data_IF_666033534650
#
_entry.id   IF_666033534650
#
_cell.length_a   1.000
_cell.length_b   1.000
_cell.length_c   1.000
_cell.angle_alpha   90.00
_cell.angle_beta   90.00
_cell.angle_gamma   90.00
#
_symmetry.space_group_name_H-M   'P 1'
#
loop_
_entity.id
_entity.type
_entity.pdbx_description
1 polymer ?
#
# COMPACT_ATOMS: atom_id res chain seq x y z
N UNK A 1 3.94 15.50 17.36
CA UNK A 1 4.92 15.62 15.88
C UNK A 1 4.38 14.80 14.34
N UNK A 2 4.21 15.41 13.45
CA UNK A 2 3.85 14.32 12.26
C UNK A 2 5.16 13.32 12.46
N UNK A 3 4.07 12.28 11.83
CA UNK A 3 4.85 10.92 11.45
C UNK A 3 5.24 10.68 9.86
N UNK A 4 6.07 9.89 9.46
CA UNK A 4 6.57 9.71 8.41
C UNK A 4 6.17 8.32 8.24
N UNK A 5 5.69 8.02 7.13
CA UNK A 5 5.36 6.33 6.96
C UNK A 5 6.30 5.72 6.05
N UNK A 6 6.84 4.99 6.30
CA UNK A 6 8.00 3.98 5.76
C UNK A 6 7.86 2.62 4.94
N UNK A 7 8.28 2.43 4.41
CA UNK A 7 8.20 1.16 3.25
C UNK A 7 7.55 0.07 4.54
N UNK A 8 6.66 -0.66 4.16
CA UNK A 8 6.27 -1.91 5.44
C UNK A 8 6.98 -3.28 5.09
N UNK A 9 7.78 -3.48 3.48
CA UNK A 9 8.69 -4.66 3.48
C UNK A 9 10.39 -4.10 3.64
N UNK A 10 11.27 -4.84 3.68
CA UNK A 10 12.90 -4.79 3.60
C UNK A 10 13.07 -4.20 2.24
N UNK A 11 12.60 -4.95 1.37
CA UNK A 11 13.22 -4.30 -0.11
C UNK A 11 12.24 -3.72 -0.88
N UNK A 12 12.05 -3.23 -1.88
CA UNK A 12 10.39 -2.91 -2.49
C UNK A 12 10.96 -3.28 -4.18
N UNK A 13 10.57 -4.36 -4.85
CA UNK A 13 10.31 -4.64 -6.28
C UNK A 13 8.61 -3.59 -6.94
N UNK A 14 8.49 -3.22 -7.23
CA UNK A 14 7.33 -2.72 -7.93
C UNK A 14 6.84 -3.61 -9.15
N UNK A 15 5.74 -4.61 -8.90
CA UNK A 15 5.64 -5.11 -10.03
C UNK A 15 4.28 -4.75 -11.45
N UNK A 16 3.62 -3.81 -10.21
CA UNK A 16 2.45 -3.12 -11.04
C UNK A 16 2.01 -2.03 -10.88
N UNK A 17 2.35 -0.62 -11.10
CA UNK A 17 2.00 0.35 -10.67
C UNK A 17 0.50 1.07 -10.09
N UNK A 18 0.20 2.29 -9.64
CA UNK A 18 -0.24 3.31 -9.75
C UNK A 18 -1.22 3.28 -10.79
N UNK A 19 -3.01 3.53 -11.03
CA UNK A 19 -3.62 4.10 -12.06
C UNK A 19 -2.57 3.41 -13.40
N UNK A 20 -2.12 2.46 -13.34
CA UNK A 20 -1.63 2.07 -15.16
C UNK A 20 -2.55 0.97 -16.06
N UNK A 21 -2.20 2.15 -16.90
CA UNK A 21 -2.80 1.87 -18.13
C UNK A 21 -2.67 0.37 -19.11
N UNK A 22 -1.42 0.04 -18.82
CA UNK A 22 -1.59 -1.82 -19.84
C UNK A 22 -2.70 -2.48 -18.41
N UNK A 23 -2.19 -2.30 -17.25
CA UNK A 23 -2.78 -3.10 -15.62
C UNK A 23 -4.66 -2.94 -16.44
N UNK A 24 -4.97 -1.92 -16.92
CA UNK A 24 -6.43 -1.38 -16.89
C UNK A 24 -6.79 -2.17 -18.27
N UNK A 25 -6.00 -2.31 -19.11
CA UNK A 25 -6.69 -2.86 -20.94
C UNK A 25 -6.20 -4.45 -20.33
N UNK A 26 -5.45 -4.86 -19.65
CA UNK A 26 -5.59 -6.52 -19.68
C UNK A 26 -6.57 -6.83 -18.18
N UNK A 27 -6.86 -6.48 -17.38
CA UNK A 27 -7.85 -6.88 -16.26
C UNK A 27 -9.31 -5.72 -16.22
N UNK A 28 -9.49 -5.13 -17.25
CA UNK A 28 -10.53 -4.08 -17.33
C UNK A 28 -11.21 -3.04 -15.92
N UNK A 29 -10.09 -2.84 -14.85
CA UNK A 29 -10.31 -2.16 -13.73
C UNK A 29 -8.97 -1.45 -13.32
N UNK A 30 -9.22 -0.09 -12.56
CA UNK A 30 -8.25 0.95 -12.67
C UNK A 30 -7.63 -0.14 -11.49
N UNK A 31 -6.21 0.07 -10.91
CA UNK A 31 -5.33 -0.24 -9.89
C UNK A 31 -4.78 0.84 -9.15
N UNK A 32 -5.46 0.83 -8.18
CA UNK A 32 -6.07 1.72 -7.10
C UNK A 32 -4.55 1.78 -6.17
N UNK A 33 -3.72 0.83 -6.26
CA UNK A 33 -2.43 0.16 -5.48
C UNK A 33 -1.21 0.10 -6.28
N UNK A 34 -0.38 -0.24 -5.76
CA UNK A 34 1.02 -0.35 -6.31
C UNK A 34 1.20 -2.28 -5.89
N UNK A 35 1.49 -3.15 -6.83
CA UNK A 35 1.54 -4.23 -6.05
C UNK A 35 3.38 -4.84 -6.22
N UNK A 36 3.75 -5.32 -5.35
CA UNK A 36 5.14 -5.06 -5.15
C UNK A 36 5.41 -6.68 -4.79
N UNK A 37 6.38 -6.94 -4.41
CA UNK A 37 7.45 -8.08 -4.07
C UNK A 37 8.94 -7.49 -2.92
N UNK A 38 9.13 -8.55 -2.38
CA UNK A 38 10.51 -8.28 -2.11
C UNK A 38 11.80 -8.05 -2.79
N UNK A 39 12.74 -7.41 -2.94
CA UNK A 39 13.40 -7.67 -4.82
C UNK A 39 14.01 -8.61 -5.13
N UNK A 40 14.98 -9.57 -3.68
CA UNK A 40 15.24 -10.47 -3.43
C UNK A 40 14.21 -11.71 -3.61
N UNK A 41 12.89 -11.66 -3.24
CA UNK A 41 11.56 -12.33 -3.83
C UNK A 41 12.10 -13.58 -1.95
N UNK A 42 12.75 -13.25 -1.23
CA UNK A 42 13.36 -14.35 -0.19
C UNK A 42 12.23 -13.94 1.33
N UNK A 43 11.92 -12.77 1.01
CA UNK A 43 11.38 -12.23 2.01
C UNK A 43 9.93 -11.55 2.13
N UNK A 44 9.09 -12.80 2.63
CA UNK A 44 7.90 -12.28 2.75
C UNK A 44 6.89 -11.21 3.83
N UNK A 45 7.98 -11.00 4.92
CA UNK A 45 7.41 -10.50 5.92
C UNK A 45 6.63 -8.86 5.69
N UNK A 46 5.97 -8.35 6.25
CA UNK A 46 4.90 -6.77 6.16
C UNK A 46 5.35 -6.19 7.53
N UNK A 47 5.38 -5.28 7.40
CA UNK A 47 5.60 -4.42 8.98
C UNK A 47 4.47 -3.00 8.75
N UNK A 48 3.88 -2.45 9.81
CA UNK A 48 3.06 -1.61 9.62
C UNK A 48 4.24 -0.32 9.53
N UNK A 49 3.86 0.49 8.39
CA UNK A 49 4.34 1.75 8.09
C UNK A 49 4.95 3.02 9.39
N UNK A 50 4.15 3.23 10.03
CA UNK A 50 4.01 3.79 11.59
C UNK A 50 3.12 4.03 12.43
N UNK A 51 3.41 4.50 13.49
CA UNK A 51 2.46 4.39 14.38
C UNK A 51 1.04 4.74 14.28
N UNK A 52 -0.43 3.42 14.24
CA UNK A 52 -1.60 3.54 13.53
C UNK A 52 -2.18 2.72 14.40
N UNK A 53 -3.47 2.45 14.28
CA UNK A 53 -4.28 1.30 14.72
C UNK A 53 -5.22 0.63 13.38
N UNK A 54 -5.05 -0.63 13.59
CA UNK A 54 -5.79 -1.57 12.91
C UNK A 54 -7.22 -1.36 12.98
N UNK A 55 -7.40 -0.99 11.70
CA UNK A 55 -9.26 -0.75 11.38
C UNK A 55 -10.17 -2.05 11.26
N UNK A 56 -9.58 -2.59 10.31
CA UNK A 56 -10.01 -3.99 9.51
C UNK A 56 -8.83 -5.02 9.48
N UNK A 57 -8.92 -6.06 9.83
CA UNK A 57 -8.37 -7.24 9.56
C UNK A 57 -9.33 -8.54 8.95
N UNK A 58 -8.79 -9.45 7.81
CA UNK A 58 -9.55 -10.58 7.67
C UNK A 58 -9.94 -10.41 6.31
N UNK A 59 -10.82 -11.46 6.03
CA UNK A 59 -11.31 -11.99 4.36
C UNK A 59 -11.79 -11.17 3.75
N UNK A 60 -11.73 -10.64 2.50
CA UNK A 60 -12.05 -9.85 1.61
C UNK A 60 -11.88 -10.88 0.19
N UNK A 61 -13.12 -10.56 -0.96
CA UNK A 61 -13.38 -11.45 -1.73
C UNK A 61 -12.22 -11.65 -3.19
N UNK A 62 -12.01 -10.25 -3.32
CA UNK A 62 -10.90 -9.74 -3.61
C UNK A 62 -9.85 -9.47 -3.64
N UNK A 63 -9.25 -8.89 -2.44
CA UNK A 63 -8.22 -8.92 -1.69
C UNK A 63 -7.72 -9.86 -0.91
N UNK A 64 -8.53 -11.08 -0.85
CA UNK A 64 -7.97 -12.14 0.36
C UNK A 64 -7.78 -12.03 1.38
N UNK A 65 -6.71 -12.40 2.51
CA UNK A 65 -6.51 -11.77 3.47
C UNK A 65 -5.84 -10.58 3.35
N UNK A 66 -6.65 -9.39 4.33
CA UNK A 66 -6.33 -8.20 4.36
C UNK A 66 -6.44 -7.46 5.28
N UNK A 67 -5.44 -6.90 5.62
CA UNK A 67 -5.09 -5.70 6.96
C UNK A 67 -5.58 -4.28 6.25
N UNK A 68 -6.32 -3.59 7.23
CA UNK A 68 -6.52 -2.17 7.04
C UNK A 68 -5.64 -1.47 8.52
N UNK A 69 -4.79 -0.62 8.00
CA UNK A 69 -4.15 0.41 9.45
C UNK A 69 -4.63 1.81 8.62
N UNK A 70 -5.13 2.65 9.99
CA UNK A 70 -5.29 4.21 9.78
C UNK A 70 -4.32 4.86 10.29
N UNK A 71 -3.60 5.21 9.93
CA UNK A 71 -2.45 6.30 10.40
C UNK A 71 -2.50 7.79 10.39
N UNK A 72 -2.35 8.74 11.50
CA UNK A 72 -2.99 9.96 11.63
C UNK A 72 -1.42 11.03 11.66
N UNK A 73 -1.68 12.08 11.32
CA UNK A 73 -0.63 12.89 10.77
C UNK A 73 0.33 12.65 10.04
N UNK A 74 0.12 11.83 9.04
CA UNK A 74 1.44 11.58 8.00
C UNK A 74 1.79 12.60 7.62
N UNK A 75 3.30 13.12 7.49
CA UNK A 75 4.47 13.98 6.60
C UNK A 75 4.45 12.98 5.58
N UNK A 76 3.80 14.02 4.53
CA UNK A 76 3.65 12.78 2.66
C UNK A 76 5.47 14.03 2.31
N UNK A 77 5.68 13.35 1.02
CA UNK A 77 6.79 13.79 0.51
C UNK A 77 6.83 14.68 0.25
N UNK A 78 5.73 15.69 -0.89
CA UNK A 78 5.64 16.89 -0.37
C UNK A 78 5.78 17.80 -0.04
N UNK A 79 5.32 17.50 1.73
CA UNK A 79 5.46 18.36 3.13
C UNK A 79 4.27 18.48 3.55
N UNK A 80 2.84 17.75 2.61
CA UNK A 80 1.68 18.07 3.44
C UNK A 80 1.48 16.78 4.47
N UNK A 81 0.56 17.13 5.40
CA UNK A 81 -0.08 16.77 6.57
C UNK A 81 -0.91 15.67 6.38
N UNK A 82 -1.35 14.37 6.13
CA UNK A 82 -2.38 14.19 5.92
C UNK A 82 -3.22 12.60 6.85
N UNK A 83 -3.97 12.39 6.93
CA UNK A 83 -4.39 11.39 8.15
C UNK A 83 -4.48 9.93 6.28
N UNK A 84 -4.13 8.68 6.73
CA UNK A 84 -3.86 7.72 5.80
C UNK A 84 -4.30 6.21 6.25
N UNK A 85 -5.10 6.04 5.53
CA UNK A 85 -5.93 4.75 5.71
C UNK A 85 -5.14 3.64 4.38
N UNK A 86 -4.41 3.02 5.15
CA UNK A 86 -3.54 2.50 4.38
C UNK A 86 -3.94 0.73 4.01
N UNK A 87 -4.10 -0.17 3.52
CA UNK A 87 -4.81 -1.27 2.59
C UNK A 87 -3.90 -2.23 2.30
N UNK A 88 -3.53 -3.66 2.92
CA UNK A 88 -2.41 -4.54 2.45
C UNK A 88 -3.39 -5.67 2.22
N UNK A 89 -3.09 -6.08 1.06
CA UNK A 89 -4.10 -7.35 0.48
C UNK A 89 -2.83 -8.55 -0.19
N UNK A 90 -3.44 -9.42 -0.23
CA UNK A 90 -3.23 -11.00 -0.43
C UNK A 90 -2.29 -11.35 0.43
N UNK A 91 -2.61 -11.11 1.81
CA UNK A 91 -1.57 -11.99 2.55
C UNK A 91 -1.53 -13.25 2.71
N UNK A 92 -0.53 -13.68 3.24
CA UNK A 92 -1.03 -15.45 3.30
C UNK A 92 -1.13 -15.51 5.04
N UNK A 93 -1.04 -15.03 5.48
CA UNK A 93 -1.16 -14.82 7.02
C UNK A 93 -0.84 -13.13 8.02
N UNK A 94 -2.20 -13.26 8.42
CA UNK A 94 -2.20 -11.91 9.20
C UNK A 94 -1.85 -12.68 10.79
N UNK A 95 -1.18 -11.27 11.20
CA UNK A 95 -0.59 -11.36 12.56
C UNK A 95 -0.59 -10.69 13.55
N UNK A 96 -2.01 -9.52 13.09
CA UNK A 96 -2.46 -8.37 14.05
C UNK A 96 -4.17 -9.00 13.99
N UNK A 97 -4.50 -7.93 15.09
CA UNK A 97 -5.97 -8.04 15.25
C UNK A 97 -6.46 -6.64 15.21
N UNK A 98 -8.11 -6.61 14.99
CA UNK A 98 -8.89 -5.45 14.91
C UNK A 98 -8.44 -4.36 16.11
N UNK A 99 -8.81 -3.47 16.05
CA UNK A 99 -8.57 -2.09 17.27
C UNK A 99 -7.17 -2.29 18.45
N UNK A 100 -6.07 -3.42 17.26
CA UNK A 100 -4.76 -3.17 17.66
C UNK A 100 -3.92 -2.08 17.46
N UNK A 101 -3.13 -1.50 18.36
CA UNK A 101 -2.15 -0.38 17.89
C UNK A 101 -0.96 -0.85 17.41
N UNK A 102 -0.57 -0.47 16.82
CA UNK A 102 0.54 -0.65 15.86
C UNK A 102 1.93 0.67 15.79
N UNK A 103 3.13 0.05 15.67
CA UNK A 103 4.05 0.82 15.49
C UNK A 103 5.26 -0.06 14.18
N UNK A 104 5.89 0.95 13.32
CA UNK A 104 6.74 0.56 12.53
C UNK A 104 7.75 -0.51 12.37
N UNK A 105 7.73 -1.44 13.97
CA UNK A 105 8.17 -2.50 14.47
C UNK A 105 7.64 -3.64 14.50
N UNK A 106 6.00 -3.37 14.29
CA UNK A 106 5.40 -4.52 13.77
C UNK A 106 5.06 -5.19 13.32
N UNK A 107 5.29 -6.41 13.37
CA UNK A 107 5.18 -7.64 12.20
C UNK A 107 3.56 -7.27 12.40
N UNK A 108 2.62 -7.19 11.07
CA UNK A 108 1.39 -7.46 10.65
C UNK A 108 0.98 -8.63 9.51
N UNK A 109 1.87 -9.40 9.16
CA UNK A 109 1.51 -9.93 8.31
C UNK A 109 2.36 -10.67 7.12
N UNK A 110 2.57 -11.96 6.49
CA UNK A 110 3.74 -11.90 5.27
C UNK A 110 2.62 -11.81 4.33
N UNK A 111 2.89 -11.21 3.09
CA UNK A 111 2.24 -11.25 1.75
C UNK A 111 2.52 -12.71 1.11
N UNK A 112 1.28 -13.08 0.17
CA UNK A 112 1.19 -14.45 -0.02
C UNK A 112 0.38 -14.41 -1.63
N UNK A 113 -0.78 -15.09 -1.74
CA UNK A 113 -1.15 -15.04 -3.15
C UNK A 113 -2.76 -15.22 -2.86
N UNK A 114 -3.16 -15.09 -1.60
CA UNK A 114 -4.56 -15.04 -1.11
C UNK A 114 -5.34 -13.88 -2.04
N UNK A 115 -7.42 -15.02 -2.42
CA UNK A 115 -7.92 -13.74 -3.09
C UNK A 115 -7.86 -13.71 -4.44
N UNK A 116 -8.36 -13.01 -5.27
CA UNK A 116 -7.78 -12.38 -6.57
C UNK A 116 -6.64 -12.17 -7.38
N UNK A 117 -5.46 -13.26 -7.16
CA UNK A 117 -4.18 -12.66 -7.07
C UNK A 117 -3.46 -14.40 -8.37
N UNK A 118 -2.50 -13.44 -9.00
CA UNK A 118 -1.83 -14.63 -10.02
C UNK A 118 -0.37 -14.79 -9.95
N UNK A 119 -0.28 -14.13 -8.59
CA UNK A 119 1.27 -14.64 -8.00
C UNK A 119 1.41 -14.05 -6.75
N UNK A 120 2.35 -14.41 -5.93
CA UNK A 120 2.89 -13.72 -4.50
C UNK A 120 3.36 -12.32 -4.45
N UNK A 121 2.57 -11.38 -4.11
CA UNK A 121 3.05 -10.02 -4.10
C UNK A 121 2.12 -9.29 -2.60
N UNK A 122 2.51 -8.40 -2.41
CA UNK A 122 1.88 -7.42 -1.34
C UNK A 122 0.99 -6.41 -2.49
N UNK A 123 -0.20 -6.16 -2.38
CA UNK A 123 -0.64 -4.92 -3.19
C UNK A 123 -1.21 -3.96 -2.10
N UNK A 124 -0.98 -3.11 -2.19
CA UNK A 124 -0.82 -1.53 -1.01
C UNK A 124 -1.90 -0.63 -1.69
N UNK A 125 -2.59 -0.23 -0.93
CA UNK A 125 -2.80 1.09 -1.45
C UNK A 125 -3.11 1.94 -0.01
N UNK A 126 -3.32 3.67 -0.70
CA UNK A 126 -3.12 4.35 0.07
C UNK A 126 -4.54 5.60 -0.07
N UNK A 127 -5.20 5.70 0.98
CA UNK A 127 -6.53 6.70 0.80
C UNK A 127 -6.45 7.93 1.79
N UNK A 128 -6.95 8.73 1.68
CA UNK A 128 -7.40 10.14 2.32
C UNK A 128 -8.53 9.76 2.83
N UNK A 129 -9.73 8.85 3.02
CA UNK A 129 -10.63 8.54 3.14
C UNK A 129 -10.46 7.49 4.16
N UNK A 130 -10.44 8.06 5.54
CA UNK A 130 -10.54 7.34 7.04
C UNK A 130 -11.66 7.26 7.71
N UNK A 131 -12.92 8.08 6.82
CA UNK A 131 -14.17 7.52 7.46
C UNK A 131 -14.72 6.30 7.00
N UNK A 132 -13.95 5.68 5.94
CA UNK A 132 -14.56 4.43 5.32
C UNK A 132 -13.36 4.10 4.80
N UNK A 133 -12.21 3.75 5.85
CA UNK A 133 -11.03 2.49 5.24
C UNK A 133 -10.83 1.50 4.74
N UNK A 134 -11.99 1.04 4.71
CA UNK A 134 -11.94 -0.44 4.14
C UNK A 134 -12.11 -0.54 2.67
N UNK A 135 -12.86 0.88 2.24
CA UNK A 135 -13.48 1.03 0.88
C UNK A 135 -12.77 1.07 -0.17
N UNK A 136 -12.30 0.96 -1.40
CA UNK A 136 -11.61 1.28 -2.46
C UNK A 136 -12.60 1.78 -3.79
N UNK A 137 -12.37 2.81 -4.75
CA UNK A 137 -13.10 2.95 -5.69
C UNK A 137 -13.93 1.71 -6.44
N UNK A 138 -13.41 0.44 -6.33
CA UNK A 138 -13.93 -0.55 -7.54
C UNK A 138 -14.39 -1.06 -6.29
N UNK A 139 -14.78 -1.29 -5.37
CA UNK A 139 -15.11 -2.38 -4.18
C UNK A 139 -16.65 -1.92 -3.36
N UNK A 140 -16.74 -0.71 -3.50
CA UNK A 140 -17.89 0.01 -2.77
C UNK A 140 -18.77 0.79 -3.64
N UNK A 141 -20.13 0.33 -4.34
CA UNK A 141 -20.95 1.29 -4.85
C UNK A 141 -21.62 1.99 -3.82
N UNK A 142 -21.61 1.75 -2.47
CA UNK A 142 -22.37 2.32 -1.81
C UNK A 142 -21.46 3.47 -0.67
N UNK A 143 -20.59 3.06 -0.68
CA UNK A 143 -19.81 4.31 0.18
C UNK A 143 -19.85 5.91 -0.21
N UNK A 144 -20.06 6.87 0.64
CA UNK A 144 -20.04 7.97 0.22
C UNK A 144 -19.05 8.93 -0.59
N UNK A 145 -17.88 8.50 -0.59
CA UNK A 145 -17.11 8.64 -1.28
C UNK A 145 -17.30 8.58 -2.97
N UNK A 146 -17.70 7.40 -2.93
CA UNK A 146 -18.11 6.87 -4.28
C UNK A 146 -19.25 7.48 -4.94
N UNK A 147 -20.35 7.50 -4.22
CA UNK A 147 -21.57 8.32 -4.84
C UNK A 147 -21.45 9.91 -4.71
N UNK A 148 -20.10 10.46 -3.97
CA UNK A 148 -19.66 11.84 -4.69
C UNK A 148 -19.02 12.09 -5.86
N UNK A 149 -18.42 10.75 -6.46
CA UNK A 149 -17.85 10.77 -7.50
C UNK A 149 -16.09 11.01 -7.49
N UNK A 150 -15.95 11.23 -6.01
CA UNK A 150 -14.84 11.63 -5.39
C UNK A 150 -13.41 10.47 -5.34
N UNK A 151 -12.53 10.16 -5.90
CA UNK A 151 -11.10 9.41 -5.77
C UNK A 151 -10.19 9.83 -5.07
N UNK A 152 -10.53 9.49 -3.43
CA UNK A 152 -9.02 10.05 -2.32
C UNK A 152 -8.02 8.86 -2.42
N UNK A 153 -8.28 8.19 -3.62
CA UNK A 153 -6.71 7.22 -3.46
C UNK A 153 -5.49 8.18 -3.72
N UNK A 154 -4.40 7.77 -3.05
CA UNK A 154 -3.15 8.07 -3.55
C UNK A 154 -2.14 7.22 -4.11
N UNK A 155 -0.92 7.70 -4.89
CA UNK A 155 0.05 6.46 -5.08
C UNK A 155 0.99 6.47 -3.95
N UNK A 156 0.85 5.06 -3.80
CA UNK A 156 1.76 4.91 -2.38
C UNK A 156 3.24 5.13 -2.37
N UNK A 157 3.60 5.18 -3.40
CA UNK A 157 4.99 5.85 -4.24
C UNK A 157 5.44 7.21 -3.47
N UNK A 158 4.41 8.10 -3.20
CA UNK A 158 4.30 9.56 -2.89
C UNK A 158 3.62 9.56 -1.65
N UNK A 159 3.47 8.57 -0.94
CA UNK A 159 2.84 8.29 0.61
C UNK A 159 4.36 7.83 1.35
N UNK A 160 4.65 7.15 1.00
CA UNK A 160 6.09 6.34 1.86
C UNK A 160 7.27 6.98 1.47
N UNK A 161 7.94 6.58 2.68
CA UNK A 161 9.25 7.62 2.83
C UNK A 161 10.11 6.14 2.73
N UNK A 162 11.59 5.83 1.95
CA UNK A 162 12.73 5.20 1.90
C UNK A 162 13.61 5.55 3.18
N UNK A 163 14.07 4.32 4.02
CA UNK A 163 14.46 4.24 5.10
C UNK A 163 16.38 4.55 4.77
N UNK A 164 16.99 5.64 5.36
CA UNK A 164 18.64 5.80 4.88
C UNK A 164 19.61 4.69 4.44
N UNK A 165 19.02 3.67 5.57
CA UNK A 165 20.19 2.45 6.40
C UNK A 165 19.81 1.79 4.88
N UNK A 166 18.96 1.69 3.87
CA UNK A 166 18.59 0.76 2.73
C UNK A 166 19.25 1.33 0.98
N UNK A 167 20.45 1.12 1.06
CA UNK A 167 21.02 2.00 0.04
C UNK A 167 20.61 1.04 -1.62
N UNK A 168 20.39 0.13 -1.26
CA UNK A 168 19.67 -0.94 -2.48
C UNK A 168 18.06 -0.79 -2.46
N UNK A 169 17.87 0.19 -2.06
CA UNK A 169 16.29 0.74 -2.47
C UNK A 169 15.51 1.11 -3.52
N UNK A 170 16.21 0.48 -5.00
CA UNK A 170 16.15 0.95 -6.27
C UNK A 170 14.76 0.47 -6.50
N UNK A 171 13.69 1.02 -7.08
CA UNK A 171 12.29 0.94 -7.11
C UNK A 171 13.03 0.14 -8.51
N UNK A 172 12.62 -1.36 -8.76
CA UNK A 172 12.88 -1.91 -9.85
C UNK A 172 12.00 -2.01 -10.55
N UNK A 173 11.70 -1.22 -11.25
CA UNK A 173 10.16 -1.41 -12.60
C UNK A 173 10.36 -2.76 -13.05
N UNK A 174 9.31 -3.73 -12.77
CA UNK A 174 9.42 -4.62 -13.78
C UNK A 174 9.13 -4.27 -15.23
N UNK A 175 9.92 -4.65 -16.07
CA UNK A 175 9.70 -4.47 -17.56
C UNK A 175 8.35 -5.11 -18.33
N UNK A 176 7.66 -6.17 -17.43
CA UNK A 176 6.33 -6.90 -17.94
C UNK A 176 4.88 -5.32 -18.10
N UNK A 177 5.66 -4.70 -17.53
CA UNK A 177 4.55 -3.50 -17.76
C UNK A 177 4.23 -2.25 -18.44
N UNK A 178 5.98 -1.83 -18.92
CA UNK A 178 6.36 -1.10 -19.10
C UNK A 178 5.79 0.11 -19.10
N UNK A 179 5.44 0.35 -17.24
CA UNK A 179 5.29 1.68 -16.77
C UNK A 179 6.74 2.39 -16.36
N UNK A 180 6.88 3.24 -17.21
CA UNK A 180 7.98 4.22 -17.01
C UNK A 180 6.76 4.99 -15.79
N UNK A 181 6.94 4.54 -14.50
CA UNK A 181 7.17 5.64 -13.53
C UNK A 181 8.02 6.25 -13.72
N UNK A 182 7.51 8.28 -13.85
CA UNK A 182 8.54 9.04 -14.34
C UNK A 182 9.34 8.89 -12.87
N UNK A 183 10.40 8.77 -13.12
CA UNK A 183 11.86 9.19 -12.24
C UNK A 183 11.60 10.34 -11.55
N UNK A 184 10.90 11.07 -11.53
CA UNK A 184 10.83 12.52 -10.73
C UNK A 184 10.20 11.98 -9.49
N UNK A 185 9.92 11.40 -8.92
CA UNK A 185 10.01 10.43 -7.33
C UNK A 185 11.50 11.42 -6.89
N UNK A 186 11.27 12.47 -6.29
CA UNK A 186 12.49 13.29 -5.75
C UNK A 186 11.96 12.57 -4.37
N UNK A 187 13.01 11.41 -4.18
CA UNK A 187 12.96 10.62 -2.91
C UNK A 187 13.86 11.68 -1.86
N UNK A 188 13.19 12.40 -1.04
CA UNK A 188 13.92 12.72 0.23
C UNK A 188 14.55 11.58 1.37
N UNK A 189 15.69 11.22 0.72
CA UNK A 189 16.45 10.54 1.42
C UNK A 189 16.52 11.14 3.19
N UNK A 190 15.98 10.11 4.10
CA UNK A 190 16.52 10.73 5.01
C UNK A 190 17.97 11.10 6.17
N UNK A 191 17.97 12.13 6.33
CA UNK A 191 19.07 12.33 7.44
C UNK A 191 18.77 12.00 8.30
#
# INVERSE_FOLDING_TARGET
MPQRLILPINSMRVTAGYKNSAYKREFGYTHYGVDCTDEKRKDTTIWASGHGIVTHCGWHPSGGNVVVIVYKDCELPTGEIKDIAMRYYHLDKILVKQGQNVTKDTRIGYYGNTGASSGAHLHIECDTDIEYPNYTPQTSKSNAVLKAGIDSTLNPTHVLWCKKSSPDLQYVVSSYYNTVLSLDINYKIFE
#
